data_IF_437901387192
#
_entry.id   IF_437901387192
#
_cell.length_a   1.000
_cell.length_b   1.000
_cell.length_c   1.000
_cell.angle_alpha   90.00
_cell.angle_beta   90.00
_cell.angle_gamma   90.00
#
_symmetry.space_group_name_H-M   'P 1'
#
loop_
_entity.id
_entity.type
_entity.pdbx_description
1 polymer ?
#
# COMPACT_ATOMS: atom_id res chain seq x y z
N UNK A 1 15.13 -1.38 -15.82
CA UNK A 1 14.95 -0.36 -14.71
C UNK A 1 15.52 0.12 -13.48
N UNK A 2 16.10 1.14 -13.45
CA UNK A 2 16.70 0.75 -12.07
C UNK A 2 15.93 0.91 -10.89
N UNK A 3 16.56 0.34 -9.69
CA UNK A 3 15.73 0.04 -8.68
C UNK A 3 15.16 1.68 -7.99
N UNK A 4 15.50 2.82 -8.46
CA UNK A 4 15.37 3.96 -8.04
C UNK A 4 14.44 4.76 -8.81
N UNK A 5 13.96 4.35 -9.61
CA UNK A 5 12.40 5.14 -10.32
C UNK A 5 11.59 4.69 -9.59
N UNK A 6 11.34 3.21 -8.91
CA UNK A 6 10.00 2.58 -8.38
C UNK A 6 10.18 3.32 -7.21
N UNK A 7 10.62 4.05 -6.21
CA UNK A 7 10.80 4.81 -5.08
C UNK A 7 9.87 6.11 -5.04
N UNK A 8 9.54 6.57 -5.87
CA UNK A 8 9.80 8.11 -6.69
C UNK A 8 8.45 8.10 -5.93
N UNK A 9 8.02 9.23 -5.43
CA UNK A 9 6.57 10.26 -5.20
C UNK A 9 5.94 10.83 -6.52
N UNK A 10 4.47 10.42 -6.72
CA UNK A 10 3.68 11.71 -7.00
C UNK A 10 3.62 13.33 -5.98
N UNK A 11 3.26 13.63 -6.64
CA UNK A 11 2.43 15.21 -5.77
C UNK A 11 2.04 14.94 -4.91
N UNK A 12 1.13 13.76 -4.62
CA UNK A 12 0.27 13.39 -3.70
C UNK A 12 1.01 12.69 -2.52
N UNK A 13 2.24 12.71 -2.65
CA UNK A 13 3.43 11.57 -1.51
C UNK A 13 2.92 9.86 -2.05
N UNK A 14 2.76 9.77 -2.78
CA UNK A 14 1.84 8.63 -3.56
C UNK A 14 3.33 7.68 -4.13
N UNK A 15 3.65 6.69 -3.80
CA UNK A 15 4.40 5.81 -4.11
C UNK A 15 3.95 4.75 -5.41
N UNK A 16 4.54 4.08 -6.18
CA UNK A 16 3.86 3.51 -7.46
C UNK A 16 2.77 2.57 -7.12
N UNK A 17 3.26 1.35 -5.72
CA UNK A 17 2.39 0.90 -5.02
C UNK A 17 1.31 1.50 -4.55
N UNK A 18 1.22 2.39 -3.90
CA UNK A 18 0.02 2.99 -3.46
C UNK A 18 -0.92 3.62 -4.37
N UNK A 19 -0.86 4.14 -5.42
CA UNK A 19 -1.39 4.54 -6.31
C UNK A 19 -1.74 3.36 -7.09
N UNK A 20 -0.92 2.58 -7.04
CA UNK A 20 -1.76 1.01 -7.75
C UNK A 20 -2.87 0.47 -7.03
N UNK A 21 -2.24 0.41 -5.77
CA UNK A 21 -3.68 -0.06 -5.14
C UNK A 21 -5.29 0.69 -5.29
N UNK A 22 -4.73 1.79 -4.91
CA UNK A 22 -5.69 3.10 -5.14
C UNK A 22 -6.64 3.21 -6.33
N UNK A 23 -6.04 2.87 -7.25
CA UNK A 23 -6.65 2.34 -8.66
C UNK A 23 -6.80 0.83 -9.16
N UNK A 24 -6.88 0.05 -8.28
CA UNK A 24 -7.20 -1.46 -8.11
C UNK A 24 -6.73 -2.22 -9.31
N UNK A 25 -5.46 -1.86 -9.54
CA UNK A 25 -4.34 -2.15 -10.43
C UNK A 25 -3.45 -3.07 -10.02
N UNK A 26 -4.42 -4.77 -9.60
CA UNK A 26 -3.78 -5.41 -8.91
C UNK A 26 -2.73 -6.07 -9.83
N UNK A 27 -3.02 -6.18 -10.95
CA UNK A 27 -1.50 -6.98 -11.54
C UNK A 27 -0.46 -6.35 -11.57
N UNK A 28 -0.06 -4.83 -11.60
CA UNK A 28 0.58 -3.87 -11.84
C UNK A 28 0.93 -4.00 -10.16
N UNK A 29 0.36 -3.99 -9.64
CA UNK A 29 0.63 -4.50 -8.11
C UNK A 29 1.66 -5.46 -7.22
N UNK A 30 1.18 -6.57 -7.95
CA UNK A 30 2.50 -7.72 -8.05
C UNK A 30 3.39 -8.02 -8.63
N UNK A 31 3.38 -6.77 -9.70
CA UNK A 31 4.76 -6.62 -9.92
C UNK A 31 5.92 -5.91 -9.24
N UNK A 32 5.24 -4.87 -8.45
CA UNK A 32 5.79 -3.67 -7.98
C UNK A 32 6.32 -4.24 -6.63
N UNK A 33 5.48 -4.63 -6.14
CA UNK A 33 5.95 -5.09 -4.70
C UNK A 33 6.80 -6.22 -4.54
N UNK A 34 7.33 -6.91 -5.03
CA UNK A 34 8.69 -7.44 -5.15
C UNK A 34 9.92 -6.72 -5.69
N UNK A 35 9.77 -5.71 -6.28
CA UNK A 35 10.46 -4.66 -6.87
C UNK A 35 10.77 -3.60 -5.72
N UNK A 36 9.85 -3.34 -5.37
CA UNK A 36 9.99 -1.61 -4.11
C UNK A 36 11.24 -2.70 -2.84
N UNK A 37 11.69 -1.31 -2.27
CA UNK A 37 12.78 -1.89 -1.52
C UNK A 37 11.58 -1.12 -0.13
N UNK A 38 11.68 -1.88 0.88
CA UNK A 38 11.07 -1.71 2.21
C UNK A 38 10.98 -0.22 2.56
N UNK A 39 11.84 0.46 2.30
CA UNK A 39 11.29 1.86 2.31
C UNK A 39 10.18 2.40 1.92
N UNK A 40 10.00 1.93 0.38
CA UNK A 40 8.59 2.59 -0.21
C UNK A 40 8.00 1.80 -0.10
N UNK A 41 7.70 0.37 0.48
CA UNK A 41 6.82 -0.83 0.92
C UNK A 41 6.11 0.43 1.93
N UNK A 42 6.69 0.44 2.82
CA UNK A 42 6.31 1.45 3.93
C UNK A 42 6.30 3.16 4.24
N UNK A 43 6.10 3.57 3.18
CA UNK A 43 6.10 4.85 2.61
C UNK A 43 4.23 5.23 2.91
N UNK A 44 4.51 6.64 3.61
CA UNK A 44 3.07 7.06 3.80
C UNK A 44 2.49 8.27 3.20
N UNK A 45 1.84 8.29 2.36
CA UNK A 45 1.78 9.47 1.77
C UNK A 45 1.07 10.98 1.86
N UNK A 46 0.67 11.94 1.49
CA UNK A 46 0.23 13.14 2.06
C UNK A 46 -1.10 12.97 2.77
N UNK A 47 -1.60 11.55 2.56
CA UNK A 47 -3.39 11.88 2.96
C UNK A 47 -3.68 10.89 4.40
N UNK A 48 -2.19 10.24 4.62
CA UNK A 48 -2.14 9.12 5.43
C UNK A 48 -2.32 7.77 5.04
N UNK A 49 -2.73 7.36 3.49
CA UNK A 49 -2.81 6.46 2.88
C UNK A 49 -1.41 5.64 2.98
N UNK A 50 -1.69 4.23 3.00
CA UNK A 50 -0.80 3.28 2.88
C UNK A 50 -1.18 2.33 1.84
N UNK A 51 -0.49 1.62 0.90
CA UNK A 51 -0.63 0.56 0.04
C UNK A 51 -1.54 -0.58 0.76
N UNK A 52 -1.53 -1.03 2.01
CA UNK A 52 -1.97 -2.02 2.96
C UNK A 52 -3.40 -1.37 2.90
N UNK A 53 -3.99 -0.34 3.35
CA UNK A 53 -5.35 0.51 3.33
C UNK A 53 -6.22 0.04 1.70
N UNK A 54 -5.34 0.66 0.94
CA UNK A 54 -6.31 0.63 -0.27
C UNK A 54 -6.11 -0.63 -0.93
N UNK A 55 -5.13 -2.30 -0.31
CA UNK A 55 -5.33 -3.36 -0.86
C UNK A 55 -6.74 -4.10 0.07
N UNK A 56 -7.00 -3.69 1.17
CA UNK A 56 -8.02 -4.11 2.06
C UNK A 56 -9.12 -3.42 1.64
N UNK A 57 -8.93 -2.02 1.05
CA UNK A 57 -10.72 -1.97 0.50
C UNK A 57 -10.80 -2.38 -0.76
N UNK A 58 -10.11 -3.18 -1.36
CA UNK A 58 -10.25 -3.90 -3.15
C UNK A 58 -10.55 -5.56 -2.30
N UNK A 59 -10.44 -5.71 -1.36
CA UNK A 59 -10.35 -6.85 -1.34
C UNK A 59 -9.26 -7.89 -1.67
N UNK A 60 -8.15 -7.30 -1.51
CA UNK A 60 -6.95 -8.32 -2.19
C UNK A 60 -6.36 -9.13 -1.01
N UNK A 61 -6.82 -10.39 -0.29
CA UNK A 61 -6.47 -11.08 0.60
C UNK A 61 -5.20 -11.28 0.10
N UNK A 62 -4.54 -11.76 -0.79
CA UNK A 62 -2.96 -12.35 -0.99
C UNK A 62 -2.37 -11.06 -0.94
N UNK A 63 -2.47 -9.49 -1.50
CA UNK A 63 -0.94 -8.75 -1.46
C UNK A 63 -1.68 -8.34 0.02
N UNK A 64 -2.51 -8.53 0.62
CA UNK A 64 -2.65 -7.79 2.15
C UNK A 64 -1.46 -8.70 3.07
N UNK A 65 -1.98 -9.94 3.06
CA UNK A 65 -0.49 -11.14 3.26
C UNK A 65 0.42 -10.48 3.14
N UNK A 66 0.99 -10.53 1.36
CA UNK A 66 2.55 -9.84 1.26
C UNK A 66 2.61 -8.60 1.88
N UNK A 67 2.23 -8.25 2.15
CA UNK A 67 2.86 -6.60 2.51
C UNK A 67 2.57 -6.62 3.84
N UNK A 68 1.95 -7.46 5.17
CA UNK A 68 1.67 -7.33 6.51
C UNK A 68 3.03 -8.32 6.61
N UNK A 69 3.79 -8.99 5.64
CA UNK A 69 5.20 -10.25 6.13
C UNK A 69 6.28 -8.88 5.39
N UNK A 70 6.12 -7.73 4.98
CA UNK A 70 7.33 -6.69 4.63
C UNK A 70 7.08 -5.51 5.34
N UNK A 71 6.01 -5.16 6.07
CA UNK A 71 5.95 -3.91 6.49
C UNK A 71 6.32 -3.76 7.97
N UNK A 72 6.42 -2.95 8.64
CA UNK A 72 6.99 -2.34 9.89
C UNK A 72 5.58 -2.52 10.84
N UNK A 73 5.24 -2.86 12.27
CA UNK A 73 4.37 -2.87 13.11
C UNK A 73 3.80 -0.69 13.24
N UNK A 74 4.64 -0.40 12.75
CA UNK A 74 4.24 1.30 13.31
C UNK A 74 3.18 1.59 12.07
N UNK A 75 3.70 1.25 10.58
CA UNK A 75 2.87 1.52 9.48
C UNK A 75 1.76 0.88 9.26
N UNK A 76 1.98 -1.03 9.39
CA UNK A 76 0.22 -1.38 9.65
C UNK A 76 -0.67 -0.77 10.29
N UNK A 77 -0.19 -0.17 11.53
CA UNK A 77 -1.20 0.47 12.31
C UNK A 77 -2.08 1.92 11.77
N UNK A 78 -1.91 2.33 10.85
CA UNK A 78 -1.78 3.67 10.29
C UNK A 78 -3.20 3.58 9.87
N UNK A 79 -3.53 4.92 9.90
CA UNK A 79 -5.12 5.33 9.59
C UNK A 79 -5.32 6.28 8.42
N UNK A 80 -6.56 6.17 7.66
CA UNK A 80 -6.62 7.27 6.47
C UNK A 80 -6.93 8.45 7.24
N UNK A 81 -7.35 9.51 6.25
CA UNK A 81 -7.72 10.82 6.47
C UNK A 81 -9.28 10.65 7.35
N UNK A 82 -9.92 9.16 6.80
CA UNK A 82 -11.57 9.14 7.31
C UNK A 82 -11.54 8.34 8.69
N UNK A 83 -10.24 7.77 9.31
CA UNK A 83 -10.14 7.13 10.89
C UNK A 83 -10.09 5.79 10.77
N UNK A 84 -9.77 5.03 9.49
CA UNK A 84 -10.06 3.94 8.72
C UNK A 84 -9.03 3.04 9.02
N UNK A 85 -8.21 2.38 9.48
CA UNK A 85 -7.17 1.30 9.52
C UNK A 85 -7.40 0.45 8.39
N UNK A 86 -6.44 -0.57 7.51
CA UNK A 86 -6.44 -1.51 6.85
C UNK A 86 -7.05 -2.85 7.87
N UNK A 87 -7.19 -3.04 8.94
CA UNK A 87 -8.03 -4.17 9.18
C UNK A 87 -10.05 -3.59 9.21
N UNK A 88 -10.14 -2.27 9.16
CA UNK A 88 -11.24 -2.01 9.48
C UNK A 88 -12.03 -2.08 7.85
N UNK A 89 -10.85 -1.54 7.08
CA UNK A 89 -11.58 -2.29 5.49
C UNK A 89 -11.54 -3.23 5.08
N UNK A 90 -11.27 -4.45 5.77
CA UNK A 90 -11.11 -5.83 5.57
C UNK A 90 -12.38 -6.49 6.19
N UNK A 91 -12.64 -6.38 7.61
CA UNK A 91 -13.71 -6.55 8.13
C UNK A 91 -15.10 -6.03 7.29
N UNK A 92 -15.06 -4.91 6.51
CA UNK A 92 -16.39 -4.69 5.68
C UNK A 92 -16.50 -5.14 4.20
N UNK A 93 -15.41 -6.37 3.89
CA UNK A 93 -14.57 -6.75 2.91
C UNK A 93 -15.40 -8.52 2.71
N UNK A 94 -15.44 -8.65 4.39
CA UNK A 94 -15.33 -10.18 4.43
C UNK A 94 -16.46 -10.66 4.68
#
# INVERSE_FOLDING_TARGET
MSNQTISIINNNGETALTYAAWKGLNSVYEILIFRMSDQAINHINNNDDIALIWSAYNGWKKICEQLISKMNKKTISVIDNDGYSALIYANNKG
#
